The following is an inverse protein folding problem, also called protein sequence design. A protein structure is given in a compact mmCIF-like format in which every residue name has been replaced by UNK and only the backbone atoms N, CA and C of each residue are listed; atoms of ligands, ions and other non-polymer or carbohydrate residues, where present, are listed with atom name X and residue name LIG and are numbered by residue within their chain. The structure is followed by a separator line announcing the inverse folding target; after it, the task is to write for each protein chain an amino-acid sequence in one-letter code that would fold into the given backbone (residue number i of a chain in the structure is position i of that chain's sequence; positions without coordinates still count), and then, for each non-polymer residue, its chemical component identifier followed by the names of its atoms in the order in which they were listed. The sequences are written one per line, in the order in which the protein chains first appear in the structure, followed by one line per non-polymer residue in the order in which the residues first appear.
data_IF_761885399618
#
_entry.id   IF_761885399618
#
_cell.length_a   1.000
_cell.length_b   1.000
_cell.length_c   1.000
_cell.angle_alpha   90.00
_cell.angle_beta   90.00
_cell.angle_gamma   90.00
#
_symmetry.space_group_name_H-M   'P 1'
#
loop_
_entity.id
_entity.type
_entity.pdbx_description
1 polymer ?
#
# COMPACT_ATOMS: atom_id res chain seq x y z
N UNK A 1 38.48 4.00 8.04
CA UNK A 1 37.63 3.58 8.82
C UNK A 1 36.22 3.00 8.48
N UNK A 2 35.50 2.12 8.55
CA UNK A 2 34.01 2.11 8.48
C UNK A 2 33.63 2.71 9.75
N UNK A 3 32.19 3.40 9.25
CA UNK A 3 31.45 4.30 10.28
C UNK A 3 30.04 3.32 10.60
N UNK A 4 29.42 4.00 11.34
CA UNK A 4 27.99 3.48 11.70
C UNK A 4 26.86 4.00 10.26
N UNK A 5 27.25 4.84 9.62
CA UNK A 5 26.96 5.27 8.17
C UNK A 5 26.89 4.46 7.30
N UNK A 6 28.28 3.48 7.53
CA UNK A 6 28.14 1.73 6.38
C UNK A 6 27.56 1.07 7.06
N UNK A 7 27.13 1.08 8.05
CA UNK A 7 26.55 -0.20 8.85
C UNK A 7 24.62 0.01 8.24
N UNK A 8 24.46 1.18 8.33
CA UNK A 8 23.21 1.51 8.15
C UNK A 8 22.80 1.18 6.41
N UNK A 9 23.60 1.35 5.46
CA UNK A 9 24.08 1.27 3.76
C UNK A 9 24.12 -0.15 4.21
N UNK A 10 24.50 -0.90 4.46
CA UNK A 10 24.52 -2.37 4.53
C UNK A 10 23.02 -2.91 4.68
N UNK A 11 22.36 -2.19 5.79
CA UNK A 11 20.78 -3.02 6.56
C UNK A 11 20.46 -2.22 5.03
N UNK A 12 20.38 -1.34 4.65
CA UNK A 12 19.29 -1.26 3.40
C UNK A 12 20.14 -1.63 2.14
N UNK A 13 21.12 -2.07 1.72
CA UNK A 13 21.59 -3.31 0.34
C UNK A 13 21.42 -4.42 0.84
N UNK A 14 21.64 -5.01 2.05
CA UNK A 14 20.87 -6.37 2.48
C UNK A 14 19.31 -7.00 2.31
N UNK A 15 18.48 -5.38 2.33
CA UNK A 15 17.21 -5.47 2.32
C UNK A 15 16.66 -4.94 0.88
N UNK A 16 17.80 -5.41 0.04
CA UNK A 16 17.49 -4.93 -1.67
C UNK A 16 16.64 -3.82 -1.89
N UNK A 17 17.33 -2.83 -1.07
CA UNK A 17 17.31 -1.38 -1.50
C UNK A 17 18.01 -0.99 -2.75
N UNK A 18 17.57 -0.21 -3.71
CA UNK A 18 18.54 0.21 -4.76
C UNK A 18 18.28 2.04 -4.93
N UNK A 19 17.74 2.29 -4.63
CA UNK A 19 17.13 3.94 -4.66
C UNK A 19 16.89 4.55 -2.71
N UNK A 20 17.89 5.60 -2.79
CA UNK A 20 17.13 6.68 -1.43
C UNK A 20 16.60 7.80 -2.27
N UNK A 21 15.45 8.71 -1.81
CA UNK A 21 14.93 9.69 -2.75
C UNK A 21 14.98 10.72 -1.53
N UNK A 22 15.46 11.98 -1.74
CA UNK A 22 15.24 13.16 -1.05
C UNK A 22 15.91 14.07 -1.47
N UNK A 23 15.95 15.56 -0.35
CA UNK A 23 16.87 16.38 -0.77
C UNK A 23 18.12 16.24 0.52
N UNK A 24 19.24 16.32 0.44
CA UNK A 24 20.38 16.06 1.28
C UNK A 24 20.70 16.85 2.11
N UNK A 25 20.71 16.77 4.04
CA UNK A 25 20.93 17.93 4.60
C UNK A 25 22.21 17.92 5.02
N UNK A 26 23.00 18.57 6.05
CA UNK A 26 24.09 18.96 6.17
C UNK A 26 24.70 18.11 7.53
N UNK A 27 23.94 16.96 7.52
CA UNK A 27 24.50 16.14 8.49
C UNK A 27 24.61 14.52 8.54
N UNK A 28 24.05 13.75 8.78
CA UNK A 28 24.30 12.12 8.76
C UNK A 28 23.77 11.81 7.29
N UNK A 29 23.20 12.48 6.96
CA UNK A 29 22.77 12.09 5.07
C UNK A 29 23.89 12.39 4.61
N UNK A 30 24.78 13.03 4.68
CA UNK A 30 25.84 13.16 3.82
C UNK A 30 26.61 11.70 3.67
N UNK A 31 26.82 11.22 4.90
CA UNK A 31 27.89 10.11 5.00
C UNK A 31 26.77 9.11 4.69
N UNK A 32 25.68 8.83 5.14
CA UNK A 32 24.64 7.97 3.94
C UNK A 32 24.79 7.75 3.29
N UNK A 33 24.76 8.98 1.86
CA UNK A 33 24.66 9.42 0.87
C UNK A 33 26.18 8.38 0.33
N UNK A 34 27.37 9.02 1.28
CA UNK A 34 28.20 8.18 0.23
C UNK A 34 28.86 6.91 0.66
N UNK A 35 28.02 6.49 1.92
CA UNK A 35 28.26 5.14 2.46
C UNK A 35 27.21 4.40 1.43
N UNK A 36 26.05 5.03 1.05
CA UNK A 36 25.00 3.99 -0.15
C UNK A 36 25.63 3.82 -1.55
N UNK A 37 25.87 5.18 -1.93
CA UNK A 37 26.64 4.72 -3.28
C UNK A 37 28.36 3.91 -3.36
N UNK A 38 28.89 3.84 -2.06
CA UNK A 38 30.06 2.74 -2.11
C UNK A 38 29.26 1.14 -2.29
N UNK A 39 27.82 0.75 -1.82
CA UNK A 39 27.10 -0.32 -1.96
C UNK A 39 26.54 -0.34 -3.17
N UNK A 40 26.05 0.69 -4.32
CA UNK A 40 25.05 0.98 -5.04
C UNK A 40 24.25 1.38 -5.06
N UNK A 41 23.86 1.84 -3.67
CA UNK A 41 22.75 2.19 -3.78
C UNK A 41 22.73 3.71 -4.27
N UNK A 42 21.68 3.58 -5.15
CA UNK A 42 21.79 5.23 -5.88
C UNK A 42 20.69 6.25 -4.83
N UNK A 43 21.30 7.53 -4.56
CA UNK A 43 20.58 8.40 -4.08
C UNK A 43 19.82 9.61 -5.44
N UNK A 44 18.58 9.81 -5.42
CA UNK A 44 17.60 10.38 -6.12
C UNK A 44 17.37 11.59 -5.51
N UNK A 45 18.24 12.72 -6.17
CA UNK A 45 17.79 14.06 -5.42
C UNK A 45 16.14 14.63 -6.78
N UNK A 46 15.74 14.63 -4.80
CA UNK A 46 14.33 15.54 -5.38
C UNK A 46 13.81 17.21 -5.05
N UNK A 47 12.85 17.50 -5.95
CA UNK A 47 12.86 19.12 -5.82
C UNK A 47 12.17 19.72 -4.53
N UNK A 48 11.78 18.74 -3.77
CA UNK A 48 11.46 18.74 -2.06
C UNK A 48 11.69 17.72 -1.64
N UNK A 49 11.30 17.28 -0.30
CA UNK A 49 11.03 16.52 0.98
C UNK A 49 9.32 15.59 0.66
N UNK A 50 8.95 16.66 0.39
CA UNK A 50 7.45 15.80 0.63
C UNK A 50 7.55 14.96 -0.55
N UNK A 51 8.05 15.47 -1.89
CA UNK A 51 8.10 14.42 -3.45
C UNK A 51 9.32 13.35 -2.73
N UNK A 52 9.80 13.87 -2.17
CA UNK A 52 10.84 12.53 -2.15
C UNK A 52 10.07 11.55 -0.94
N UNK A 53 9.45 11.80 -0.12
CA UNK A 53 8.80 10.66 0.71
C UNK A 53 7.70 10.12 -0.38
N UNK A 54 6.92 10.99 -0.92
CA UNK A 54 6.27 10.15 -1.72
C UNK A 54 6.59 9.12 -2.87
N UNK A 55 7.65 9.80 -3.77
CA UNK A 55 8.51 8.41 -4.42
C UNK A 55 8.85 7.37 -3.47
N UNK A 56 9.46 7.40 -2.46
CA UNK A 56 10.05 6.61 -1.56
C UNK A 56 8.35 5.27 -1.23
N UNK A 57 7.52 5.92 -0.77
CA UNK A 57 5.98 4.92 -0.60
C UNK A 57 5.47 4.55 -1.79
N UNK A 58 6.26 4.94 -3.07
CA UNK A 58 5.03 4.19 -4.41
C UNK A 58 6.12 3.58 -4.77
N UNK A 59 7.35 3.88 -4.82
CA UNK A 59 8.46 2.66 -5.17
C UNK A 59 8.04 1.64 -4.03
N UNK A 60 7.88 1.78 -3.29
CA UNK A 60 7.96 0.76 -2.07
C UNK A 60 6.30 -0.15 -2.45
N UNK A 61 5.29 0.42 -3.00
CA UNK A 61 4.16 0.00 -3.81
C UNK A 61 4.57 -0.54 -5.00
N UNK A 62 5.46 -0.42 -5.46
CA UNK A 62 5.46 -0.78 -6.74
C UNK A 62 6.49 -2.10 -6.69
N UNK A 63 7.63 -2.12 -5.78
CA UNK A 63 8.56 -3.12 -6.00
C UNK A 63 7.94 -4.57 -4.36
N UNK A 64 7.14 -3.94 -3.54
CA UNK A 64 6.60 -4.83 -2.75
C UNK A 64 8.25 -4.68 -1.37
N UNK A 65 8.62 -3.60 -1.00
CA UNK A 65 10.45 -3.61 -0.32
C UNK A 65 9.82 -2.48 0.25
N UNK A 66 10.15 -1.97 1.17
CA UNK A 66 10.36 -0.39 1.67
C UNK A 66 11.20 0.35 1.10
N UNK A 67 10.16 1.47 0.57
CA UNK A 67 11.35 2.84 -0.50
C UNK A 67 11.92 3.36 1.13
N UNK A 68 12.77 4.49 0.02
CA UNK A 68 13.83 5.16 1.43
C UNK A 68 13.68 6.70 1.36
N UNK A 69 12.75 7.20 2.36
CA UNK A 69 13.81 8.64 2.15
C UNK A 69 14.09 9.43 2.62
N UNK A 70 15.34 10.09 2.67
CA UNK A 70 16.41 11.07 3.50
C UNK A 70 16.12 12.02 3.46
N UNK A 71 15.87 12.90 4.56
CA UNK A 71 15.96 14.04 4.99
C UNK A 71 16.67 14.91 5.85
N UNK A 72 16.83 16.45 5.43
CA UNK A 72 17.75 17.28 6.50
C UNK A 72 17.43 17.39 7.87
N UNK A 73 17.74 17.93 8.89
CA UNK A 73 17.74 17.92 10.63
C UNK A 73 16.38 19.47 10.08
N UNK A 74 15.53 19.28 10.92
CA UNK A 74 14.20 20.57 11.55
C UNK A 74 13.43 20.58 10.00
N UNK A 75 14.15 21.79 8.90
CA UNK A 75 13.09 22.20 7.77
C UNK A 75 12.81 20.59 7.14
N UNK A 76 13.98 20.18 6.96
CA UNK A 76 13.92 19.51 5.90
C UNK A 76 12.76 17.85 6.29
N UNK A 77 12.98 17.48 7.72
CA UNK A 77 12.11 17.02 8.07
C UNK A 77 10.36 17.51 8.38
N UNK A 78 10.34 18.48 8.62
CA UNK A 78 9.24 18.77 8.77
C UNK A 78 8.32 19.04 7.22
N UNK A 79 8.85 19.40 6.41
CA UNK A 79 8.49 19.14 4.83
C UNK A 79 8.32 18.07 4.29
N UNK A 80 8.63 16.78 4.74
CA UNK A 80 8.97 15.35 4.14
C UNK A 80 7.04 14.72 4.65
N UNK A 81 6.76 15.93 5.79
CA UNK A 81 5.29 15.57 6.80
C UNK A 81 4.11 14.79 5.65
N UNK A 82 4.14 15.36 4.72
CA UNK A 82 2.79 15.57 4.01
C UNK A 82 3.00 14.35 3.20
N UNK A 83 4.40 13.77 2.60
CA UNK A 83 4.19 12.51 1.98
C UNK A 83 4.27 11.36 3.00
N UNK A 84 4.71 11.66 4.32
CA UNK A 84 4.93 10.52 4.94
C UNK A 84 3.38 10.27 5.45
N UNK A 85 2.81 10.72 5.94
CA UNK A 85 1.26 10.73 5.94
C UNK A 85 0.53 10.72 4.71
N UNK A 86 0.65 11.15 3.48
CA UNK A 86 0.30 9.85 2.63
C UNK A 86 0.67 8.72 2.44
N UNK A 87 1.68 8.10 2.31
CA UNK A 87 2.73 7.17 2.71
C UNK A 87 1.60 5.77 3.90
N UNK A 88 1.33 6.73 5.15
CA UNK A 88 0.84 5.95 6.53
C UNK A 88 -0.99 5.97 5.59
N UNK A 89 -1.38 6.62 5.37
CA UNK A 89 -2.87 6.35 4.63
C UNK A 89 -3.15 5.14 3.29
N UNK A 90 -2.36 5.29 2.44
CA UNK A 90 -1.97 4.58 1.61
C UNK A 90 -1.48 2.92 1.84
N UNK A 91 -0.95 2.91 2.72
CA UNK A 91 -0.51 1.79 3.47
C UNK A 91 0.73 1.49 2.82
N UNK A 92 1.64 2.50 2.46
CA UNK A 92 3.32 2.70 1.87
C UNK A 92 4.59 2.15 2.44
N UNK A 93 4.91 0.91 2.56
CA UNK A 93 6.29 0.64 3.15
C UNK A 93 6.95 1.83 3.06
N UNK A 94 7.56 2.50 3.70
CA UNK A 94 8.89 3.38 3.42
C UNK A 94 9.37 3.32 4.70
N UNK A 95 11.00 3.81 4.53
CA UNK A 95 11.80 4.13 5.50
C UNK A 95 11.79 5.95 5.39
N UNK A 96 11.66 6.36 6.68
CA UNK A 96 11.80 8.23 6.46
C UNK A 96 13.45 8.21 7.37
N UNK A 97 14.60 8.68 7.07
CA UNK A 97 15.69 8.73 7.63
C UNK A 97 15.47 10.59 7.45
N UNK A 98 15.99 11.06 9.21
CA UNK A 98 16.20 12.34 9.25
C UNK A 98 16.94 12.25 9.76
N UNK A 99 18.07 13.77 9.38
CA UNK A 99 19.23 14.09 10.08
C UNK A 99 18.71 14.69 11.72
N UNK A 100 19.50 14.45 12.42
CA UNK A 100 19.58 14.25 13.66
C UNK A 100 20.58 15.34 14.04
N UNK A 101 20.60 16.32 14.96
CA UNK A 101 21.58 17.14 15.87
C UNK A 101 22.05 15.64 17.09
N UNK A 102 23.21 15.60 17.55
CA UNK A 102 23.82 14.69 18.61
C UNK A 102 22.69 15.56 20.09
N UNK A 103 22.25 14.18 20.47
CA UNK A 103 21.80 14.53 22.05
C UNK A 103 22.56 15.31 22.74
N UNK A 104 24.05 15.98 22.73
CA UNK A 104 24.16 17.74 23.30
C UNK A 104 24.11 18.79 22.80
N UNK A 105 24.31 18.69 21.55
CA UNK A 105 23.88 19.61 20.44
C UNK A 105 22.54 19.79 20.53
N UNK A 106 21.64 18.78 20.60
CA UNK A 106 20.13 18.77 20.88
C UNK A 106 20.01 19.51 22.13
N UNK A 107 19.94 19.73 23.01
CA UNK A 107 20.24 20.21 24.50
C UNK A 107 20.39 21.74 24.42
N UNK A 108 21.82 21.55 23.65
CA UNK A 108 21.96 23.47 23.26
C UNK A 108 21.51 24.15 22.48
N UNK A 109 21.05 23.67 20.70
CA UNK A 109 21.23 24.25 19.85
C UNK A 109 19.36 24.82 19.98
N UNK A 110 18.88 25.80 19.58
CA UNK A 110 17.67 26.37 19.16
C UNK A 110 17.38 26.10 17.74
N UNK A 111 18.26 26.64 17.35
CA UNK A 111 17.97 26.21 15.66
C UNK A 111 17.90 25.23 14.97
N UNK A 112 16.74 25.40 13.73
CA UNK A 112 16.01 23.97 13.24
C UNK A 112 16.10 22.58 14.29
N UNK A 113 16.13 22.70 15.67
CA UNK A 113 15.42 21.86 16.59
C UNK A 113 14.36 21.48 16.77
N UNK A 114 13.64 20.43 16.16
CA UNK A 114 12.04 20.21 16.52
C UNK A 114 12.52 18.57 16.78
N UNK A 115 11.49 18.34 17.39
CA UNK A 115 11.07 16.82 18.20
C UNK A 115 10.40 16.07 17.05
N UNK A 116 11.35 15.24 15.97
CA UNK A 116 10.97 14.55 15.40
C UNK A 116 10.30 13.43 15.53
N UNK A 117 10.22 12.72 16.67
CA UNK A 117 9.72 11.55 17.60
C UNK A 117 7.99 11.99 17.28
N UNK A 118 8.07 13.13 18.34
CA UNK A 118 6.25 13.59 17.97
C UNK A 118 5.86 14.06 16.89
N UNK A 119 7.00 14.36 15.74
CA UNK A 119 5.92 14.85 14.34
C UNK A 119 5.62 13.95 13.80
N UNK A 120 6.53 12.65 13.35
CA UNK A 120 6.58 11.24 12.85
C UNK A 120 5.60 10.23 13.51
N UNK A 121 5.44 9.97 15.16
CA UNK A 121 5.16 9.30 15.89
C UNK A 121 3.36 8.88 15.02
N UNK A 122 2.37 9.83 15.23
CA UNK A 122 0.81 10.23 14.74
C UNK A 122 0.44 9.25 13.11
N UNK A 123 1.94 9.30 12.27
CA UNK A 123 1.60 9.55 10.49
C UNK A 123 2.75 7.90 10.28
N UNK A 124 3.30 7.40 11.29
CA UNK A 124 4.35 5.74 10.82
C UNK A 124 3.63 4.74 12.23
N UNK A 125 4.32 3.92 11.57
CA UNK A 125 4.14 2.74 12.28
C UNK A 125 5.07 2.61 13.65
N UNK A 126 5.98 3.15 13.67
CA UNK A 126 7.50 3.44 14.48
C UNK A 126 8.15 4.65 14.32
N UNK A 127 8.52 5.33 15.47
CA UNK A 127 9.71 6.05 15.44
C UNK A 127 10.84 5.90 16.32
N UNK A 128 12.08 5.91 15.41
CA UNK A 128 13.14 5.16 16.32
C UNK A 128 13.90 6.26 16.37
N UNK A 129 15.29 6.14 17.15
CA UNK A 129 16.71 6.81 17.36
C UNK A 129 17.97 6.18 16.72
N UNK A 130 18.36 6.09 16.22
CA UNK A 130 19.94 5.32 15.96
C UNK A 130 20.94 5.35 17.30
N UNK A 131 21.23 4.39 17.83
CA UNK A 131 22.31 4.62 19.13
C UNK A 131 23.66 3.57 18.50
N UNK A 132 25.02 4.00 18.46
CA UNK A 132 25.62 3.69 18.43
C UNK A 132 25.68 1.88 18.57
N UNK A 133 25.44 1.03 19.82
CA UNK A 133 25.90 0.14 20.58
C UNK A 133 24.10 -0.75 19.84
N UNK A 134 23.30 -0.25 18.97
CA UNK A 134 22.23 -0.94 18.57
C UNK A 134 21.60 -0.82 16.86
N UNK A 135 22.53 0.02 16.07
CA UNK A 135 22.50 0.58 14.85
C UNK A 135 21.76 -0.79 14.01
N UNK A 136 22.34 -1.76 13.82
CA UNK A 136 21.67 -2.60 12.64
C UNK A 136 20.79 -3.81 13.63
N UNK A 137 20.92 -3.73 14.66
CA UNK A 137 19.57 -3.99 15.03
C UNK A 137 18.32 -2.98 14.78
N UNK A 138 18.68 -1.50 15.12
CA UNK A 138 16.88 -0.64 14.56
C UNK A 138 17.36 -0.84 13.70
N UNK A 139 17.58 -0.52 12.75
CA UNK A 139 17.62 -0.60 11.35
C UNK A 139 16.59 -1.60 10.70
N UNK A 140 17.32 -2.94 11.34
CA UNK A 140 16.40 -4.26 10.90
C UNK A 140 15.14 -4.81 11.22
N UNK A 141 15.16 -3.77 12.90
CA UNK A 141 13.33 -4.04 13.31
C UNK A 141 12.81 -2.91 12.48
N UNK A 142 13.48 -1.44 12.33
CA UNK A 142 12.73 -0.28 10.64
C UNK A 142 12.15 -0.96 9.93
N UNK A 143 12.62 -1.72 9.15
CA UNK A 143 13.07 -1.96 7.92
C UNK A 143 11.10 -3.78 8.19
N UNK A 144 11.71 -4.51 9.10
CA UNK A 144 10.78 -5.38 9.28
C UNK A 144 9.11 -4.76 9.20
N UNK A 145 9.37 -3.65 10.31
CA UNK A 145 7.79 -3.24 10.69
C UNK A 145 7.37 -2.23 9.61
N UNK A 146 7.71 -1.87 8.90
CA UNK A 146 7.60 -1.09 7.48
C UNK A 146 6.91 -2.13 7.01
N UNK A 147 7.20 -3.55 6.89
CA UNK A 147 6.83 -4.76 5.83
C UNK A 147 5.33 -5.66 6.76
N UNK A 148 5.21 -5.33 8.57
CA UNK A 148 4.86 -6.24 8.90
C UNK A 148 3.30 -5.99 8.90
N UNK A 149 2.38 -6.86 8.54
CA UNK A 149 0.87 -6.64 8.52
C UNK A 149 0.63 -5.59 7.67
N UNK A 150 -0.36 -4.61 8.37
CA UNK A 150 -0.66 -3.41 7.71
C UNK A 150 0.78 -2.17 7.13
N UNK A 151 1.28 -2.71 5.88
CA UNK A 151 2.63 -1.98 5.64
C UNK A 151 2.47 -0.21 5.85
N UNK A 152 3.48 0.25 5.95
CA UNK A 152 3.26 1.48 6.24
C UNK A 152 4.55 2.11 6.55
N UNK A 153 4.94 3.35 6.70
CA UNK A 153 6.37 4.39 6.84
C UNK A 153 6.77 4.01 8.42
N UNK A 154 7.89 4.07 8.51
CA UNK A 154 8.88 4.30 9.43
C UNK A 154 9.60 4.80 9.47
N UNK A 155 9.51 5.94 10.47
CA UNK A 155 10.93 6.91 10.96
C UNK A 155 12.19 6.38 11.61
N UNK A 156 12.95 6.86 11.17
CA UNK A 156 14.34 6.69 11.73
C UNK A 156 15.34 8.14 12.36
N UNK A 157 15.51 8.52 13.50
CA UNK A 157 16.47 9.20 13.46
C UNK A 157 17.48 9.30 13.14
N UNK A 158 18.93 9.73 12.75
CA UNK A 158 20.16 9.57 12.39
C UNK A 158 20.72 10.98 12.95
N UNK A 159 21.34 10.73 14.48
CA UNK A 159 22.31 11.33 15.30
C UNK A 159 23.25 11.74 14.48
N UNK A 160 24.13 12.45 14.03
CA UNK A 160 25.21 13.19 13.48
C UNK A 160 26.26 12.19 14.32
N UNK A 161 26.78 12.13 15.23
CA UNK A 161 27.81 11.88 16.48
C UNK A 161 27.87 10.75 15.95
N UNK A 162 26.44 9.77 15.50
CA UNK A 162 26.35 8.23 15.76
C UNK A 162 26.84 8.32 14.13
N UNK A 163 26.36 8.89 13.57
CA UNK A 163 26.55 8.35 11.60
C UNK A 163 27.95 8.69 11.70
N UNK A 164 28.56 9.65 12.21
CA UNK A 164 30.32 9.35 12.07
C UNK A 164 31.14 8.39 12.90
N UNK A 165 30.41 8.12 13.71
CA UNK A 165 31.38 7.29 14.30
C UNK A 165 32.14 5.74 14.10
N UNK A 166 32.96 5.27 14.11
CA UNK A 166 33.96 4.32 13.64
C UNK A 166 33.26 2.91 14.30
N UNK A 167 32.89 2.13 13.05
CA UNK A 167 32.19 0.65 13.10
C UNK A 167 32.83 -0.04 12.97
N UNK A 168 33.12 -1.15 13.94
CA UNK A 168 33.58 -2.95 13.99
C UNK A 168 33.05 -3.67 13.01
N UNK A 169 33.70 -4.84 12.73
CA UNK A 169 33.19 -5.85 11.77
C UNK A 169 31.48 -6.53 12.21
N UNK A 170 31.55 -6.30 13.81
CA UNK A 170 30.73 -7.08 14.62
C UNK A 170 29.23 -6.15 14.93
N UNK A 171 29.66 -4.96 14.37
CA UNK A 171 28.38 -3.77 14.05
C UNK A 171 27.20 -4.37 12.87
N UNK A 172 27.96 -4.69 12.05
CA UNK A 172 27.65 -4.96 10.39
C UNK A 172 26.20 -5.98 10.89
N UNK A 173 24.90 -5.92 9.93
CA UNK A 173 24.02 -7.19 9.79
C UNK A 173 25.13 -7.99 9.43
N UNK A 174 24.45 -9.27 10.20
CA UNK A 174 24.63 -10.33 9.84
C UNK A 174 24.38 -10.62 8.31
N UNK A 175 25.76 -11.24 7.74
CA UNK A 175 24.85 -11.87 6.44
C UNK A 175 23.24 -12.76 6.24
N UNK A 176 22.30 -11.58 5.89
CA UNK A 176 21.15 -12.51 5.60
C UNK A 176 20.92 -12.70 4.55
N UNK A 177 20.49 -14.28 4.72
CA UNK A 177 20.10 -15.03 3.58
C UNK A 177 18.94 -14.70 3.32
N UNK A 178 18.48 -13.67 1.74
CA UNK A 178 17.38 -13.55 1.46
C UNK A 178 16.06 -13.63 2.44
N UNK A 179 15.79 -12.51 3.75
CA UNK A 179 14.86 -13.05 4.32
C UNK A 179 13.67 -11.94 3.75
N UNK A 180 13.39 -12.57 2.72
CA UNK A 180 11.52 -11.85 3.46
C UNK A 180 11.12 -11.39 4.22
N UNK A 181 10.83 -10.12 4.58
CA UNK A 181 10.91 -9.36 5.78
C UNK A 181 8.76 -9.47 5.67
N UNK A 182 8.13 -10.34 5.07
CA UNK A 182 7.00 -10.72 4.95
C UNK A 182 6.57 -11.63 6.27
N UNK A 183 5.89 -10.81 7.23
CA UNK A 183 5.71 -11.75 8.31
C UNK A 183 4.17 -13.00 7.79
N UNK A 184 5.12 -14.24 7.88
CA UNK A 184 3.58 -15.30 7.14
C UNK A 184 2.95 -15.95 9.16
N UNK A 185 2.04 -15.63 9.18
CA UNK A 185 1.84 -16.36 10.28
C UNK A 185 1.13 -17.46 9.68
N UNK A 186 1.13 -18.34 9.94
CA UNK A 186 0.99 -20.10 9.05
C UNK A 186 -0.65 -20.17 9.26
N UNK A 187 -1.04 -21.23 7.97
CA UNK A 187 -2.14 -21.06 7.13
C UNK A 187 -3.47 -21.80 7.88
N UNK A 188 -3.50 -21.80 9.43
CA UNK A 188 -4.36 -22.84 10.04
C UNK A 188 -5.04 -21.17 11.06
N UNK A 189 -5.88 -21.09 10.29
CA UNK A 189 -6.71 -20.61 11.04
C UNK A 189 -8.42 -20.68 11.51
N UNK A 190 -8.83 -20.91 12.75
CA UNK A 190 -9.82 -21.26 12.97
C UNK A 190 -11.27 -20.72 12.24
N UNK A 191 -11.48 -19.66 11.90
CA UNK A 191 -12.02 -18.86 10.91
C UNK A 191 -12.42 -19.35 9.80
N UNK A 192 -11.39 -19.99 9.05
CA UNK A 192 -11.61 -20.73 7.71
C UNK A 192 -12.74 -21.47 7.33
N UNK A 193 -13.38 -22.26 8.18
CA UNK A 193 -13.98 -23.38 8.24
C UNK A 193 -15.32 -22.71 8.17
N UNK A 194 -15.51 -21.52 9.24
CA UNK A 194 -16.45 -20.99 9.37
C UNK A 194 -17.07 -20.37 8.27
N UNK A 195 -16.17 -19.44 7.39
CA UNK A 195 -15.86 -18.47 6.44
C UNK A 195 -16.27 -19.50 4.92
N UNK A 196 -16.03 -20.41 4.84
CA UNK A 196 -16.04 -21.96 3.93
C UNK A 196 -17.45 -21.62 3.76
N UNK A 197 -18.39 -22.37 5.29
CA UNK A 197 -19.30 -22.60 5.51
C UNK A 197 -20.70 -21.66 5.19
N UNK A 198 -20.24 -20.41 5.40
CA UNK A 198 -20.72 -19.23 4.86
C UNK A 198 -21.39 -18.73 3.68
N UNK A 199 -20.14 -18.63 3.04
CA UNK A 199 -19.18 -18.70 1.10
C UNK A 199 -20.53 -20.21 0.91
N UNK A 200 -20.51 -21.38 1.10
CA UNK A 200 -21.15 -22.53 0.58
C UNK A 200 -22.66 -22.07 0.58
N UNK A 201 -23.01 -21.11 1.54
CA UNK A 201 -24.46 -21.13 2.07
C UNK A 201 -25.66 -20.33 0.91
N UNK A 202 -24.04 -19.14 0.46
CA UNK A 202 -24.64 -17.66 -0.31
C UNK A 202 -25.05 -18.44 -1.66
N UNK A 203 -26.21 -17.88 -2.14
CA UNK A 203 -26.59 -17.88 -3.50
C UNK A 203 -26.09 -17.29 -4.39
N UNK A 204 -25.66 -15.83 -3.71
CA UNK A 204 -25.68 -14.71 -4.20
C UNK A 204 -24.68 -13.56 -3.68
N UNK A 205 -23.40 -14.45 -3.82
CA UNK A 205 -22.16 -14.00 -3.02
C UNK A 205 -21.42 -12.79 -3.72
N UNK A 206 -21.11 -11.85 -3.46
CA UNK A 206 -20.31 -10.59 -4.24
C UNK A 206 -18.76 -10.10 -3.64
N UNK A 207 -17.80 -9.79 -3.91
CA UNK A 207 -16.62 -9.63 -3.25
C UNK A 207 -16.17 -8.25 -3.77
N UNK A 208 -15.65 -7.78 -2.62
CA UNK A 208 -15.50 -6.28 -2.58
C UNK A 208 -13.56 -7.03 -2.07
N UNK A 209 -12.86 -5.94 -3.02
CA UNK A 209 -11.20 -6.34 -3.10
C UNK A 209 -10.71 -5.18 -2.69
N UNK A 210 -9.76 -5.02 -1.91
CA UNK A 210 -9.18 -4.16 -1.23
C UNK A 210 -7.55 -4.30 -1.59
N UNK A 211 -6.67 -3.10 -1.12
CA UNK A 211 -5.49 -2.94 -1.30
C UNK A 211 -4.66 -3.52 -0.48
N UNK A 212 -5.11 -4.57 0.75
CA UNK A 212 -3.98 -5.39 1.58
C UNK A 212 -3.86 -6.81 0.63
N UNK A 213 -4.77 -6.77 -0.62
CA UNK A 213 -4.73 -8.11 -1.48
C UNK A 213 -3.19 -7.90 -2.07
N UNK A 214 -3.18 -6.31 -2.93
CA UNK A 214 -2.18 -5.68 -4.12
C UNK A 214 -0.72 -5.96 -2.55
N UNK A 215 -1.22 -5.70 -1.14
CA UNK A 215 0.38 -5.51 -0.52
C UNK A 215 1.13 -6.60 -0.23
N UNK A 216 -0.08 -7.79 -0.09
CA UNK A 216 0.43 -8.80 0.01
C UNK A 216 1.24 -9.64 -0.40
N UNK A 217 1.51 -9.17 -1.91
CA UNK A 217 2.05 -9.43 -3.10
C UNK A 217 1.63 -10.16 -4.27
N UNK A 218 2.35 -10.67 -4.63
CA UNK A 218 1.96 -11.40 -6.19
C UNK A 218 1.17 -12.73 -5.95
N UNK A 219 1.58 -13.92 -4.94
CA UNK A 219 1.13 -14.74 -4.41
C UNK A 219 -0.71 -14.76 -3.64
N UNK A 220 -0.61 -13.41 -3.21
CA UNK A 220 -1.95 -13.33 -2.69
C UNK A 220 -2.78 -12.92 -4.13
N UNK A 221 -2.28 -12.14 -4.64
CA UNK A 221 -2.73 -11.84 -6.47
C UNK A 221 -3.71 -12.68 -6.81
N UNK A 222 -3.10 -13.99 -6.77
CA UNK A 222 -2.91 -15.07 -8.05
C UNK A 222 -3.84 -15.66 -7.28
N UNK A 223 -3.78 -15.87 -6.05
CA UNK A 223 -4.41 -16.90 -5.23
C UNK A 223 -6.06 -16.16 -5.32
N UNK A 224 -6.08 -14.74 -4.93
CA UNK A 224 -7.42 -13.97 -5.24
C UNK A 224 -8.14 -14.18 -6.48
N UNK A 225 -7.35 -14.13 -7.57
CA UNK A 225 -7.87 -14.39 -9.02
C UNK A 225 -7.88 -15.81 -9.08
N UNK A 226 -7.74 -17.32 -8.24
CA UNK A 226 -8.35 -18.51 -8.35
C UNK A 226 -9.51 -18.64 -7.62
N UNK A 227 -9.61 -17.56 -6.48
CA UNK A 227 -10.47 -17.55 -5.91
C UNK A 227 -11.85 -17.39 -6.26
N UNK A 228 -11.51 -15.98 -6.83
CA UNK A 228 -12.69 -15.29 -7.75
C UNK A 228 -13.26 -15.68 -9.03
N UNK A 229 -12.48 -16.57 -9.46
CA UNK A 229 -12.83 -17.68 -10.51
C UNK A 229 -13.52 -18.64 -10.23
N UNK A 230 -13.04 -19.57 -9.43
CA UNK A 230 -13.59 -20.30 -8.20
C UNK A 230 -14.97 -20.23 -7.77
N UNK A 231 -15.55 -19.05 -7.10
CA UNK A 231 -16.85 -18.68 -6.97
C UNK A 231 -17.57 -18.83 -8.09
N UNK A 232 -16.99 -17.72 -9.13
CA UNK A 232 -17.96 -16.86 -10.47
C UNK A 232 -18.57 -16.27 -9.88
N UNK A 233 -18.25 -14.93 -8.52
CA UNK A 233 -19.22 -14.36 -8.17
C UNK A 233 -18.64 -12.71 -8.93
N UNK A 234 -19.18 -11.55 -8.84
CA UNK A 234 -18.83 -10.49 -9.05
C UNK A 234 -18.29 -9.69 -8.44
N UNK A 235 -17.04 -9.08 -8.66
CA UNK A 235 -15.79 -8.68 -7.94
C UNK A 235 -15.34 -6.89 -8.12
N UNK A 236 -15.89 -6.02 -7.21
CA UNK A 236 -15.29 -4.68 -7.11
C UNK A 236 -14.11 -4.49 -6.86
N UNK A 237 -13.17 -3.91 -7.58
CA UNK A 237 -12.03 -3.28 -6.62
C UNK A 237 -12.21 -2.07 -6.18
N UNK A 238 -11.16 -1.93 -5.08
CA UNK A 238 -11.26 -0.14 -4.66
C UNK A 238 -10.07 0.24 -5.77
N UNK A 239 -9.98 1.33 -5.07
CA UNK A 239 -8.99 1.99 -6.18
C UNK A 239 -7.41 1.59 -6.13
N UNK A 240 -7.19 1.23 -4.91
CA UNK A 240 -5.85 0.76 -4.67
C UNK A 240 -5.56 -0.66 -5.37
N UNK A 241 -6.76 -1.85 -5.18
CA UNK A 241 -6.82 -2.72 -5.84
C UNK A 241 -7.21 -3.13 -7.63
N UNK A 242 -7.58 -2.10 -8.03
CA UNK A 242 -7.44 -2.27 -9.57
C UNK A 242 -6.43 -2.79 -9.99
N UNK A 243 -7.10 -3.99 -11.15
CA UNK A 243 -6.39 -4.87 -11.64
C UNK A 243 -5.88 -5.80 -10.98
N UNK A 244 -6.35 -6.28 -9.87
CA UNK A 244 -5.75 -8.05 -9.68
C UNK A 244 -6.51 -8.57 -10.19
N UNK A 245 -7.85 -8.15 -10.41
CA UNK A 245 -8.56 -8.80 -11.48
C UNK A 245 -8.68 -8.34 -12.61
N UNK A 246 -8.81 -8.35 -13.33
CA UNK A 246 -8.22 -7.36 -15.02
C UNK A 246 -9.44 -6.45 -15.38
N UNK A 247 -9.59 -5.58 -15.58
CA UNK A 247 -10.96 -4.79 -15.61
C UNK A 247 -11.79 -5.64 -17.12
N UNK A 248 -11.25 -6.48 -17.93
CA UNK A 248 -11.75 -6.96 -19.07
C UNK A 248 -12.37 -8.63 -18.79
N UNK A 249 -12.05 -8.72 -17.10
CA UNK A 249 -12.56 -10.10 -17.30
C UNK A 249 -14.10 -10.21 -16.82
N UNK A 250 -14.64 -10.78 -17.08
CA UNK A 250 -16.23 -11.01 -16.97
C UNK A 250 -16.91 -11.14 -15.95
N UNK A 251 -15.74 -11.51 -14.67
CA UNK A 251 -16.46 -11.15 -13.24
C UNK A 251 -15.94 -10.10 -13.03
N UNK A 252 -15.40 -9.10 -13.97
CA UNK A 252 -15.02 -7.36 -12.71
C UNK A 252 -16.07 -6.49 -13.45
N UNK A 253 -16.60 -6.27 -11.69
CA UNK A 253 -18.00 -4.86 -12.50
C UNK A 253 -17.22 -3.73 -11.92
N UNK A 254 -16.05 -3.59 -11.76
CA UNK A 254 -15.18 -1.97 -11.29
C UNK A 254 -14.98 -1.54 -10.35
N UNK A 255 -14.70 -0.36 -10.35
CA UNK A 255 -14.13 0.38 -8.82
C UNK A 255 -15.62 0.44 -7.83
N UNK A 256 -14.93 0.23 -6.04
CA UNK A 256 -16.35 0.47 -5.84
C UNK A 256 -16.05 1.55 -5.00
N UNK A 257 -17.27 2.37 -5.15
CA UNK A 257 -16.62 3.82 -4.07
C UNK A 257 -18.38 4.26 -3.56
N UNK A 258 -18.85 3.29 -3.50
CA UNK A 258 -20.80 3.21 -3.13
C UNK A 258 -21.50 3.88 -4.23
N UNK A 259 -21.39 4.40 -5.03
CA UNK A 259 -22.26 4.51 -5.95
C UNK A 259 -23.60 3.84 -6.28
N UNK A 260 -24.48 5.01 -6.10
CA UNK A 260 -26.31 4.27 -6.51
C UNK A 260 -25.93 3.15 -7.52
N UNK A 261 -25.14 2.88 -8.68
CA UNK A 261 -25.25 2.15 -9.66
C UNK A 261 -25.09 0.64 -9.10
N UNK A 262 -23.90 0.70 -8.21
CA UNK A 262 -23.39 -0.75 -7.67
C UNK A 262 -24.78 -1.48 -7.13
N UNK A 263 -25.14 -0.87 -6.51
CA UNK A 263 -26.24 -1.33 -5.98
C UNK A 263 -27.23 -2.35 -6.91
N UNK A 264 -27.42 -2.21 -8.61
CA UNK A 264 -28.07 -3.17 -9.38
C UNK A 264 -27.36 -4.21 -9.26
N UNK A 265 -25.85 -4.91 -8.61
CA UNK A 265 -25.32 -6.05 -8.26
C UNK A 265 -25.39 -6.02 -6.66
N UNK A 266 -25.14 -4.81 -5.89
CA UNK A 266 -24.77 -5.04 -4.46
C UNK A 266 -25.66 -5.38 -3.67
N UNK A 267 -26.78 -4.78 -4.25
CA UNK A 267 -28.59 -4.46 -3.78
C UNK A 267 -28.81 -6.52 -3.90
N UNK A 268 -28.08 -7.01 -4.81
CA UNK A 268 -29.43 -7.88 -5.07
C UNK A 268 -27.92 -9.30 -3.98
N UNK A 269 -27.35 -9.06 -3.99
CA UNK A 269 -25.70 -9.97 -3.06
C UNK A 269 -26.32 -10.38 -1.60
N UNK A 270 -26.55 -11.54 -1.32
CA UNK A 270 -26.90 -12.42 -0.06
C UNK A 270 -25.47 -11.89 1.27
N UNK A 271 -24.82 -12.42 0.28
CA UNK A 271 -23.27 -12.56 0.75
C UNK A 271 -21.88 -11.33 0.48
N UNK A 272 -21.77 -10.72 1.34
CA UNK A 272 -20.23 -9.54 0.86
C UNK A 272 -19.24 -10.13 1.32
N UNK A 273 -18.30 -10.27 0.43
CA UNK A 273 -16.79 -11.30 0.87
C UNK A 273 -16.16 -9.71 0.78
N UNK A 274 -15.40 -9.51 1.76
CA UNK A 274 -14.04 -8.86 1.79
C UNK A 274 -13.12 -9.06 1.85
N UNK A 275 -12.25 -9.44 0.69
CA UNK A 275 -11.05 -9.87 0.49
C UNK A 275 -9.36 -8.51 0.51
N UNK A 276 -9.29 -8.28 1.98
CA UNK A 276 -7.89 -7.29 1.89
C UNK A 276 -8.00 -5.60 2.27
N UNK A 277 -9.10 -5.39 2.50
CA UNK A 277 -10.43 -4.30 2.09
C UNK A 277 -9.87 -3.43 3.41
N UNK A 278 -9.33 -2.30 3.38
CA UNK A 278 -8.72 -1.46 4.71
C UNK A 278 -9.99 -0.48 4.54
N UNK A 279 -10.36 -0.08 5.45
CA UNK A 279 -11.93 0.76 5.89
C UNK A 279 -11.14 2.64 5.24
N UNK A 280 -9.53 2.65 5.19
CA UNK A 280 -9.41 3.49 4.63
C UNK A 280 -9.63 4.02 3.15
N UNK A 281 -10.21 2.72 2.39
CA UNK A 281 -10.18 3.14 0.86
C UNK A 281 -12.21 3.13 0.97
N UNK A 282 -12.72 3.39 1.95
CA UNK A 282 -14.01 3.93 2.25
C UNK A 282 -14.03 5.38 1.74
N UNK A 283 -14.63 5.78 0.18
CA UNK A 283 -14.74 6.95 -0.07
C UNK A 283 -15.97 7.72 0.53
N UNK A 284 -16.64 7.27 1.14
CA UNK A 284 -17.88 7.87 1.79
C UNK A 284 -17.36 7.27 3.11
N UNK A 285 -16.91 7.57 3.96
CA UNK A 285 -17.31 7.13 5.33
C UNK A 285 -18.27 7.57 6.35
N UNK A 286 -19.30 6.45 6.93
CA UNK A 286 -20.40 6.77 7.55
C UNK A 286 -21.43 6.11 6.65
N UNK A 287 -21.51 6.03 5.51
CA UNK A 287 -22.15 5.39 4.74
C UNK A 287 -22.54 4.03 4.15
N UNK A 288 -22.02 2.85 4.72
CA UNK A 288 -22.12 1.32 4.61
C UNK A 288 -23.68 1.27 4.79
N UNK A 289 -24.37 1.15 3.48
CA UNK A 289 -25.95 0.91 3.23
C UNK A 289 -26.06 -0.15 2.65
N UNK A 290 -24.88 -0.96 3.07
CA UNK A 290 -25.29 -3.09 2.59
C UNK A 290 -25.13 -3.66 4.07
N UNK A 291 -26.12 -3.94 4.31
CA UNK A 291 -27.33 -4.74 4.85
C UNK A 291 -26.92 -6.39 5.11
N UNK A 292 -26.30 -7.17 4.58
CA UNK A 292 -26.14 -8.33 4.12
C UNK A 292 -24.84 -8.79 5.23
N UNK A 293 -24.71 -10.23 5.95
CA UNK A 293 -23.92 -10.37 6.06
C UNK A 293 -22.40 -10.51 5.66
N UNK A 294 -21.52 -10.27 6.10
CA UNK A 294 -20.11 -10.17 5.76
C UNK A 294 -19.31 -11.13 5.98
N UNK A 295 -17.98 -11.68 5.03
CA UNK A 295 -17.17 -12.31 5.16
C UNK A 295 -16.20 -11.73 5.15
N UNK A 296 -14.89 -11.46 6.06
CA UNK A 296 -13.62 -10.62 5.91
C UNK A 296 -12.93 -11.51 6.03
N UNK A 297 -11.98 -11.30 5.13
CA UNK A 297 -9.89 -11.51 4.94
C UNK A 297 -9.06 -10.91 5.20
N UNK A 298 -8.41 -10.66 6.26
CA UNK A 298 -7.55 -9.86 6.16
C UNK A 298 -6.30 -10.66 7.05
N UNK A 299 -4.90 -9.61 6.79
CA UNK A 299 -3.76 -10.15 7.49
C UNK A 299 -3.51 -9.55 8.81
N UNK A 300 -4.67 -8.10 9.14
CA UNK A 300 -5.00 -7.37 10.43
C UNK A 300 -6.44 -7.59 10.60
N UNK A 301 -6.77 -8.09 12.09
CA UNK A 301 -7.91 -7.79 12.63
C UNK A 301 -8.47 -6.51 12.28
N UNK A 302 -9.63 -6.19 12.05
CA UNK A 302 -10.36 -5.38 12.05
C UNK A 302 -10.98 -4.64 13.51
N UNK A 303 -11.09 -3.13 13.46
CA UNK A 303 -11.01 -2.71 14.84
C UNK A 303 -11.99 -1.66 14.49
N UNK A 304 -12.34 -1.10 13.79
CA UNK A 304 -13.89 0.03 13.66
C UNK A 304 -15.28 -0.46 13.35
N UNK A 305 -16.70 0.29 13.90
CA UNK A 305 -17.48 -0.21 13.57
C UNK A 305 -17.96 0.03 12.51
N UNK A 306 -17.65 0.86 11.96
CA UNK A 306 -18.39 0.89 10.39
C UNK A 306 -18.73 -0.67 9.51
N UNK A 307 -17.90 -1.30 9.82
CA UNK A 307 -18.48 -2.60 9.02
C UNK A 307 -18.63 -4.05 10.23
N UNK A 308 -19.32 -4.56 10.23
CA UNK A 308 -19.25 -5.96 11.22
C UNK A 308 -19.72 -7.06 10.58
N UNK A 309 -18.19 -7.81 10.40
CA UNK A 309 -18.47 -9.25 9.67
C UNK A 309 -18.89 -10.02 10.73
N UNK A 310 -19.76 -11.17 9.78
CA UNK A 310 -20.30 -12.06 10.64
C UNK A 310 -19.12 -13.12 11.28
N UNK A 311 -18.25 -13.08 10.44
CA UNK A 311 -17.61 -14.14 10.08
C UNK A 311 -15.96 -13.28 9.81
N UNK A 312 -14.99 -13.06 10.60
CA UNK A 312 -13.64 -12.82 10.45
C UNK A 312 -12.48 -13.64 10.29
N UNK A 313 -11.44 -13.75 9.55
CA UNK A 313 -10.32 -14.62 9.35
C UNK A 313 -9.34 -13.63 9.24
N UNK A 314 -8.37 -13.43 10.33
CA UNK A 314 -6.90 -12.90 9.76
C UNK A 314 -5.69 -13.65 10.24
N UNK A 315 -5.48 -14.04 8.85
CA UNK A 315 -4.44 -14.78 8.34
C UNK A 315 -3.61 -13.99 6.91
N UNK A 316 -2.66 -14.85 6.84
CA UNK A 316 -1.81 -14.52 5.33
C UNK A 316 -3.07 -14.48 4.26
N UNK A 317 -3.24 -13.82 3.33
CA UNK A 317 -3.71 -13.98 2.50
C UNK A 317 -3.88 -14.83 0.74
N UNK A 318 -2.66 -15.17 1.32
CA UNK A 318 -2.70 -15.78 -0.03
C UNK A 318 -2.78 -17.22 0.50
N UNK A 319 -2.28 -17.62 1.89
CA UNK A 319 -3.02 -18.97 2.39
C UNK A 319 -4.32 -19.34 1.90
N UNK A 320 -5.23 -18.25 2.97
CA UNK A 320 -6.66 -18.36 2.98
C UNK A 320 -7.42 -18.25 2.21
N UNK A 321 -6.92 -17.37 1.10
CA UNK A 321 -7.86 -17.21 -0.50
C UNK A 321 -7.82 -18.50 -1.29
N UNK A 322 -6.22 -19.07 -1.27
CA UNK A 322 -5.87 -20.70 -1.87
C UNK A 322 -6.59 -21.33 -1.11
N UNK A 323 -6.99 -21.64 0.12
CA UNK A 323 -7.96 -22.62 0.59
C UNK A 323 -9.27 -22.43 0.50
N UNK A 324 -9.72 -21.34 0.20
CA UNK A 324 -10.77 -20.97 0.07
C UNK A 324 -11.13 -21.39 -1.48
N UNK A 325 -10.90 -21.10 -2.05
CA UNK A 325 -10.44 -21.46 -3.63
C UNK A 325 -10.46 -22.99 -3.91
N UNK A 326 -9.82 -23.65 -2.96
CA UNK A 326 -10.26 -24.90 -2.96
C UNK A 326 -11.45 -25.85 -2.21
N UNK A 327 -12.26 -25.09 -1.52
CA UNK A 327 -13.20 -25.55 -0.32
C UNK A 327 -14.62 -24.97 -0.92
N UNK A 328 -14.53 -23.80 -1.38
CA UNK A 328 -16.37 -23.33 -1.74
C UNK A 328 -16.41 -24.18 -2.80
N UNK A 329 -17.80 -24.28 -3.51
CA UNK A 329 -18.78 -24.53 -4.24
C UNK A 329 -18.75 -23.12 -5.01
N UNK A 330 -19.27 -22.86 -6.64
CA UNK A 330 -19.28 -22.26 -7.10
C UNK A 330 -20.39 -21.23 -6.97
N UNK A 331 -20.78 -19.79 -6.83
CA UNK A 331 -22.08 -19.43 -6.75
C UNK A 331 -23.02 -19.96 -8.04
N UNK A 332 -24.15 -20.01 -7.34
CA UNK A 332 -25.81 -20.48 -8.33
C UNK A 332 -26.46 -19.95 -8.86
N UNK A 333 -26.50 -18.23 -7.85
CA UNK A 333 -27.51 -17.31 -8.18
C UNK A 333 -26.96 -16.41 -9.25
N UNK A 334 -25.94 -16.45 -9.87
CA UNK A 334 -25.40 -14.98 -10.69
C UNK A 334 -25.31 -15.87 -12.12
N UNK A 335 -25.93 -15.35 -13.11
CA UNK A 335 -25.70 -15.52 -14.35
C UNK A 335 -25.07 -14.82 -15.09
N UNK A 336 -24.18 -14.97 -16.60
CA UNK A 336 -23.81 -14.27 -17.47
C UNK A 336 -24.31 -12.67 -18.04
N UNK A 337 -25.69 -12.99 -18.22
CA UNK A 337 -26.44 -11.96 -18.51
C UNK A 337 -26.50 -10.62 -17.35
N UNK A 338 -26.88 -10.97 -16.10
CA UNK A 338 -27.08 -10.42 -15.23
C UNK A 338 -25.66 -9.33 -15.17
N UNK A 339 -24.80 -9.91 -15.20
CA UNK A 339 -23.18 -9.40 -15.09
C UNK A 339 -23.18 -8.57 -16.40
N UNK A 340 -23.23 -9.09 -17.55
CA UNK A 340 -22.89 -8.06 -18.70
C UNK A 340 -23.89 -6.96 -18.93
N UNK A 341 -25.10 -7.34 -18.60
CA UNK A 341 -26.41 -6.12 -18.25
C UNK A 341 -25.54 -5.30 -17.51
N UNK A 342 -25.24 -5.44 -16.10
CA UNK A 342 -24.40 -4.43 -15.47
C UNK A 342 -23.21 -3.53 -15.87
N UNK A 343 -22.42 -4.64 -16.74
CA UNK A 343 -21.40 -3.96 -17.77
C UNK A 343 -21.85 -2.92 -18.43
N UNK A 344 -22.38 -3.17 -19.19
CA UNK A 344 -23.13 -2.40 -20.29
C UNK A 344 -23.91 -0.88 -19.80
N UNK A 345 -24.67 -1.12 -19.05
CA UNK A 345 -25.00 -0.08 -18.19
C UNK A 345 -23.95 0.89 -17.78
N UNK A 346 -22.83 0.18 -16.98
CA UNK A 346 -22.11 1.33 -16.56
C UNK A 346 -21.46 1.59 -17.62
N UNK A 347 -21.09 0.93 -18.66
CA UNK A 347 -20.23 1.71 -20.02
C UNK A 347 -21.04 2.72 -20.59
N UNK A 348 -21.99 2.66 -20.56
CA UNK A 348 -23.35 3.41 -21.27
C UNK A 348 -23.05 4.93 -20.58
N UNK A 349 -23.02 4.90 -18.96
CA UNK A 349 -22.69 5.80 -17.96
C UNK A 349 -21.47 6.30 -18.29
N UNK A 350 -20.80 6.08 -18.62
CA UNK A 350 -19.24 6.49 -18.30
C UNK A 350 -18.72 7.03 -20.25
N UNK A 351 -19.22 6.66 -20.87
CA UNK A 351 -18.99 6.70 -22.47
C UNK A 351 -20.31 7.29 -23.40
N UNK A 352 -21.30 6.95 -22.97
CA UNK A 352 -22.06 7.06 -24.17
C UNK A 352 -22.98 8.58 -24.12
N UNK A 353 -22.26 9.70 -23.45
CA UNK A 353 -22.65 10.86 -22.85
C UNK A 353 -22.83 11.77 -23.94
N UNK A 354 -23.04 12.41 -25.45
CA UNK A 354 -22.77 13.84 -25.61
C UNK A 354 -22.11 13.94 -26.73
N UNK A 355 -22.23 15.39 -27.53
CA UNK A 355 -21.60 15.41 -28.78
C UNK A 355 -20.09 16.19 -28.99
N UNK A 356 -19.28 15.22 -29.39
CA UNK A 356 -17.77 16.10 -28.86
C UNK A 356 -16.58 14.74 -28.27
N UNK A 357 -15.53 15.59 -27.86
CA UNK A 357 -14.47 14.82 -26.68
C UNK A 357 -14.96 14.63 -25.28
N UNK A 358 -15.22 13.79 -25.05
CA UNK A 358 -16.11 13.60 -23.64
C UNK A 358 -14.87 13.14 -22.22
N UNK A 359 -15.24 13.77 -21.52
CA UNK A 359 -13.52 13.60 -20.76
C UNK A 359 -13.11 11.71 -20.63
N UNK A 360 -14.66 11.21 -20.40
CA UNK A 360 -14.42 9.41 -20.53
C UNK A 360 -13.09 9.14 -21.74
N UNK A 361 -13.81 9.72 -22.90
CA UNK A 361 -13.08 9.16 -24.16
C UNK A 361 -11.54 9.88 -24.29
N UNK A 362 -11.48 10.94 -23.43
CA UNK A 362 -9.83 11.43 -23.74
C UNK A 362 -9.54 10.04 -22.48
N UNK A 363 -9.44 9.89 -21.46
CA UNK A 363 -9.07 8.36 -20.60
C UNK A 363 -8.55 7.36 -21.34
N UNK A 364 -10.28 7.20 -22.03
CA UNK A 364 -10.13 5.83 -23.24
C UNK A 364 -9.05 5.74 -24.51
N UNK A 365 -8.80 7.02 -24.96
CA UNK A 365 -7.86 7.50 -25.97
C UNK A 365 -6.09 6.98 -25.57
N UNK A 366 -6.38 7.98 -24.01
CA UNK A 366 -5.20 7.21 -23.88
C UNK A 366 -4.29 6.27 -23.19
N UNK A 367 -5.52 5.08 -22.75
CA UNK A 367 -5.43 3.68 -22.56
C UNK A 367 -4.81 3.04 -23.72
N UNK A 368 -5.36 3.38 -25.02
CA UNK A 368 -5.13 2.90 -26.08
C UNK A 368 -3.82 3.17 -26.82
N UNK A 369 -3.56 4.69 -26.53
CA UNK A 369 -1.54 4.79 -26.57
C UNK A 369 -0.81 4.91 -25.94
N UNK A 370 -0.98 3.92 -24.93
CA UNK A 370 -0.38 3.28 -24.20
C UNK A 370 -0.19 1.90 -23.68
N UNK A 371 1.54 1.25 -23.82
CA UNK A 371 1.60 0.18 -23.56
C UNK A 371 1.03 -0.71 -22.69
N UNK A 372 0.44 -1.96 -22.21
CA UNK A 372 -0.42 -2.93 -21.47
C UNK A 372 0.25 -3.31 -20.27
N UNK A 373 1.50 -2.33 -20.36
CA UNK A 373 2.06 -2.52 -19.10
C UNK A 373 1.98 -0.97 -18.35
N UNK A 374 1.93 0.11 -18.87
CA UNK A 374 1.63 1.51 -18.69
C UNK A 374 0.84 1.49 -17.29
N UNK A 375 1.10 2.43 -16.64
CA UNK A 375 0.83 2.78 -14.98
C UNK A 375 0.03 4.38 -15.20
N UNK A 376 -1.24 4.58 -15.25
CA UNK A 376 -1.89 6.03 -15.10
C UNK A 376 -1.34 6.69 -13.38
N UNK A 377 -1.10 7.30 -13.04
CA UNK A 377 -1.08 8.30 -12.05
C UNK A 377 -2.39 9.51 -12.04
N UNK A 378 -2.63 9.66 -10.94
CA UNK A 378 -3.81 10.78 -11.15
C UNK A 378 -4.02 11.60 -9.81
N UNK A 379 -4.00 12.28 -9.16
CA UNK A 379 -4.13 13.17 -8.43
C UNK A 379 -5.35 13.13 -7.58
N UNK A 380 -5.66 14.06 -6.60
CA UNK A 380 -7.00 14.23 -6.05
C UNK A 380 -7.67 14.95 -6.72
N UNK A 381 -9.01 15.02 -7.32
CA UNK A 381 -10.50 15.88 -8.18
C UNK A 381 -11.16 15.19 -8.87
N UNK A 382 -12.18 15.96 -9.40
CA UNK A 382 -12.89 15.19 -10.22
C UNK A 382 -12.14 14.43 -11.31
N UNK A 383 -11.69 14.87 -11.75
CA UNK A 383 -10.72 13.94 -12.88
C UNK A 383 -10.18 13.02 -12.23
N UNK A 384 -9.64 12.49 -11.14
CA UNK A 384 -9.84 11.42 -10.59
C UNK A 384 -10.40 10.56 -10.41
N UNK A 385 -11.65 10.54 -10.25
CA UNK A 385 -12.98 9.71 -10.04
C UNK A 385 -13.49 9.69 -11.49
N UNK A 386 -13.48 10.09 -12.12
CA UNK A 386 -13.71 9.83 -13.88
C UNK A 386 -12.51 9.03 -14.44
N UNK A 387 -11.37 9.30 -14.01
CA UNK A 387 -10.21 8.31 -14.37
C UNK A 387 -9.97 6.54 -13.80
N UNK A 388 -10.88 6.92 -12.58
CA UNK A 388 -10.89 5.63 -11.71
C UNK A 388 -12.03 5.02 -12.55
N UNK A 389 -12.86 5.30 -13.04
CA UNK A 389 -13.91 4.34 -13.64
C UNK A 389 -13.57 4.00 -15.28
N UNK A 390 -12.93 4.86 -15.88
CA UNK A 390 -12.89 4.74 -17.00
C UNK A 390 -11.16 4.55 -17.84
N UNK A 391 -10.49 4.35 -16.61
CA UNK A 391 -9.28 3.91 -17.17
C UNK A 391 -9.46 2.67 -17.35
N UNK A 392 -9.22 1.71 -17.90
CA UNK A 392 -8.94 0.32 -18.06
C UNK A 392 -7.77 -0.51 -17.64
N UNK A 393 -7.46 -1.11 -15.87
CA UNK A 393 -6.60 -1.78 -15.89
C UNK A 393 -6.22 -2.92 -15.65
N UNK A 394 -5.09 -3.64 -16.75
CA UNK A 394 -5.04 -4.71 -17.09
C UNK A 394 -3.94 -5.47 -16.27
N UNK A 395 -3.56 -5.12 -14.87
CA UNK A 395 -2.62 -5.45 -13.98
C UNK A 395 -2.37 -4.54 -12.59
N UNK A 396 -2.56 -5.31 -11.53
CA UNK A 396 -2.33 -5.01 -10.23
C UNK A 396 -1.40 -3.74 -10.41
N UNK A 397 -1.17 -2.73 -9.68
CA UNK A 397 -0.60 -1.65 -9.49
C UNK A 397 -0.46 -0.31 -10.98
N UNK A 398 -1.27 -0.83 -12.24
CA UNK A 398 -1.58 -0.20 -13.08
C UNK A 398 -2.34 1.10 -13.15
N UNK A 399 -2.54 1.69 -12.02
CA UNK A 399 -3.67 2.74 -11.49
C UNK A 399 -3.23 3.45 -9.99
N UNK A 400 -2.59 4.68 -9.69
CA UNK A 400 -1.95 5.08 -8.46
C UNK A 400 -2.74 6.07 -8.22
N UNK A 401 -3.09 6.32 -7.09
CA UNK A 401 -3.23 7.71 -6.75
C UNK A 401 -3.52 7.58 -5.10
N UNK A 402 -3.36 8.58 -4.76
CA UNK A 402 -3.71 9.11 -3.49
C UNK A 402 -5.26 9.18 -2.80
N UNK A 403 -5.01 7.82 -2.43
CA UNK A 403 -7.08 7.55 -1.34
C UNK A 403 -7.03 8.32 -0.31
N UNK A 404 -6.32 7.61 0.53
CA UNK A 404 -6.19 7.75 2.08
C UNK A 404 -5.89 9.39 2.38
N UNK A 405 -5.38 9.80 1.83
CA UNK A 405 -5.00 11.10 2.77
C UNK A 405 -5.58 12.61 1.05
N UNK A 406 -5.94 11.96 -0.29
CA UNK A 406 -6.24 12.96 -1.16
C UNK A 406 -4.81 14.11 -1.42
N UNK A 407 -4.07 13.56 -1.78
CA UNK A 407 -2.99 15.00 -2.08
C UNK A 407 -3.38 15.08 -3.17
N UNK A 408 -2.56 16.28 -3.78
CA UNK A 408 -2.81 16.92 -4.80
C UNK A 408 -0.81 16.73 -5.00
N UNK A 409 -0.59 16.85 -6.54
CA UNK A 409 0.93 16.22 -6.74
C UNK A 409 2.03 15.58 -6.11
N UNK A 410 0.45 14.35 -5.98
CA UNK A 410 1.24 12.77 -5.74
C UNK A 410 1.40 11.86 -6.99
N UNK A 411 0.58 12.06 -7.77
CA UNK A 411 0.55 11.70 -9.47
C UNK A 411 1.63 11.87 -10.47
#
# INVERSE_FOLDING_TARGET
MATYADVVAAALSDAGIEYIFGVPGSLGSVELIEAARRRGIRYVLCSNEASAAVMAGTYGVLTNRPGVCSTGVGPGAAAAVLGVANSFLERAPCLVLTDRYSDEQFRRLQRQRLDQDQIYRPITKGSFKLAADSVAQTMRRALALAMEGRQGPVHVDLPYDVMQAGAEEGDFPAEASGQRYAGKTGSAHPGLEAAAAEIARAERPAVLVGLQVNRSGREAEEAFASFAERLGAPVFASLAAKGILPESHPLAMGTFRGAASEMEILGKADLLILAGFDMVELFTPGHWNHPQPIVMLDEVAHIDDIVRPRVEVVADLADSLGALAGSVPPSVGWNSEDLDSYRAMRRAILFDKGNGLMPGAVVRIARECLPDGGIMTADAGSHKVLASDTWETRRPRGFLTSSGLGSMAVG
#
